data_IF_038827338420
#
_entry.id   IF_038827338420
#
_cell.length_a   1.000
_cell.length_b   1.000
_cell.length_c   1.000
_cell.angle_alpha   90.00
_cell.angle_beta   90.00
_cell.angle_gamma   90.00
#
_symmetry.space_group_name_H-M   'P 1'
#
loop_
_entity.id
_entity.type
_entity.pdbx_description
1 polymer ?
#
# COMPACT_ATOMS: atom_id res chain seq x y z
N UNK A 1 -9.85 12.33 24.84
CA UNK A 1 -9.76 10.94 24.21
C UNK A 1 -8.04 10.44 24.38
N UNK A 2 -7.69 9.21 23.75
CA UNK A 2 -6.09 9.38 23.98
C UNK A 2 -6.15 9.70 22.48
N UNK A 3 -4.67 10.30 22.58
CA UNK A 3 -3.91 10.38 21.27
C UNK A 3 -3.61 9.30 20.22
N UNK A 4 -3.98 9.47 18.93
CA UNK A 4 -2.94 8.33 18.37
C UNK A 4 -1.84 7.95 18.10
N UNK A 5 -1.52 7.24 18.65
CA UNK A 5 0.19 6.49 18.31
C UNK A 5 0.95 6.88 17.12
N UNK A 6 2.05 7.35 16.95
CA UNK A 6 2.29 7.31 15.33
C UNK A 6 2.69 6.22 14.48
N UNK A 7 2.47 4.68 15.05
CA UNK A 7 2.32 4.12 14.26
C UNK A 7 0.58 3.97 13.55
N UNK A 8 -0.21 4.40 14.60
CA UNK A 8 -1.65 4.97 13.69
C UNK A 8 -1.87 5.69 12.94
N UNK A 9 -1.11 6.61 13.04
CA UNK A 9 -0.65 7.92 11.81
C UNK A 9 -0.02 7.81 10.87
N UNK A 10 0.79 6.93 10.69
CA UNK A 10 1.45 5.97 9.58
C UNK A 10 0.70 4.99 9.33
N UNK A 11 -0.25 4.34 9.56
CA UNK A 11 -1.09 3.37 8.87
C UNK A 11 -2.63 3.91 8.91
N UNK A 12 -2.24 5.31 8.98
CA UNK A 12 -3.93 6.06 8.41
C UNK A 12 -3.11 6.70 7.11
N UNK A 13 -2.21 7.09 7.68
CA UNK A 13 -1.81 7.64 6.04
C UNK A 13 -1.32 6.76 4.33
N UNK A 14 -0.71 5.71 5.34
CA UNK A 14 -0.48 4.62 4.20
C UNK A 14 -2.03 4.20 3.24
N UNK A 15 -2.91 4.07 4.17
CA UNK A 15 -4.52 3.62 4.28
C UNK A 15 -5.44 5.01 3.12
N UNK A 16 -5.19 6.39 3.43
CA UNK A 16 -5.46 6.90 2.73
C UNK A 16 -5.04 7.35 1.16
N UNK A 17 -3.50 6.69 1.21
CA UNK A 17 -2.92 7.35 -0.26
C UNK A 17 -3.30 5.84 -1.30
N UNK A 18 -3.24 4.57 -0.24
CA UNK A 18 -3.65 3.58 -1.52
C UNK A 18 -5.03 3.66 -1.54
N UNK A 19 -5.95 4.33 -0.79
CA UNK A 19 -7.41 4.57 -1.81
C UNK A 19 -7.36 5.26 -2.60
N UNK A 20 -6.51 6.58 -2.88
CA UNK A 20 -6.29 7.65 -3.52
C UNK A 20 -5.60 6.62 -4.69
N UNK A 21 -4.68 6.15 -4.73
CA UNK A 21 -3.70 5.12 -5.57
C UNK A 21 -4.87 4.12 -6.34
N UNK A 22 -6.25 3.67 -5.54
CA UNK A 22 -6.95 2.17 -6.34
C UNK A 22 -7.59 3.82 -7.23
N UNK A 23 -8.39 4.58 -6.61
CA UNK A 23 -8.91 5.80 -7.57
C UNK A 23 -8.26 6.28 -8.67
N UNK A 24 -7.21 6.15 -8.94
CA UNK A 24 -6.33 6.37 -10.29
C UNK A 24 -6.17 5.04 -10.74
N UNK A 25 -6.31 4.16 -10.26
CA UNK A 25 -5.63 3.04 -10.80
C UNK A 25 -7.12 2.46 -11.23
N UNK A 26 -8.44 2.54 -10.90
CA UNK A 26 -9.85 2.40 -11.67
C UNK A 26 -10.03 3.28 -12.47
N UNK A 27 -9.20 4.43 -12.91
CA UNK A 27 -10.18 5.92 -13.77
C UNK A 27 -8.85 5.31 -14.68
N UNK A 28 -7.48 4.41 -14.77
CA UNK A 28 -6.96 4.26 -15.82
C UNK A 28 -7.47 2.71 -16.64
N UNK A 29 -7.98 2.23 -15.89
CA UNK A 29 -8.93 0.80 -16.31
C UNK A 29 -10.12 1.32 -16.89
N UNK A 30 -10.79 2.59 -16.47
CA UNK A 30 -11.85 3.07 -17.21
C UNK A 30 -11.66 3.49 -18.52
N UNK A 31 -10.65 4.47 -18.53
CA UNK A 31 -10.02 5.13 -19.50
C UNK A 31 -9.27 3.99 -21.13
N UNK A 32 -8.88 2.50 -20.47
CA UNK A 32 -8.71 1.64 -21.48
C UNK A 32 -9.78 1.23 -21.91
N UNK A 33 -10.71 0.72 -20.81
CA UNK A 33 -12.14 0.15 -21.30
C UNK A 33 -12.92 0.91 -22.50
N UNK A 34 -12.54 2.15 -22.51
CA UNK A 34 -13.73 2.80 -23.48
C UNK A 34 -12.61 3.38 -24.15
N UNK A 35 -11.34 2.62 -24.69
CA UNK A 35 -10.69 2.79 -26.25
C UNK A 35 -9.73 4.12 -25.76
N UNK A 36 -9.46 4.41 -24.92
CA UNK A 36 -8.64 5.98 -24.36
C UNK A 36 -7.56 5.83 -24.89
N UNK A 37 -6.62 7.08 -25.26
CA UNK A 37 -5.47 7.03 -26.29
C UNK A 37 -4.21 6.56 -25.11
N UNK A 38 -2.96 6.05 -25.07
CA UNK A 38 -1.96 5.99 -23.82
C UNK A 38 -1.57 7.61 -23.47
N UNK A 39 -2.23 8.74 -23.77
CA UNK A 39 -1.78 10.14 -23.51
C UNK A 39 -3.32 10.40 -22.27
N UNK A 40 -4.23 9.41 -22.42
CA UNK A 40 -5.05 10.15 -21.38
C UNK A 40 -4.76 8.99 -19.98
N UNK A 41 -3.70 8.10 -20.70
CA UNK A 41 -3.79 7.17 -19.26
C UNK A 41 -2.58 7.88 -18.28
N UNK A 42 -1.54 8.50 -19.07
CA UNK A 42 -0.50 9.19 -18.38
C UNK A 42 -0.71 9.72 -16.83
N UNK A 43 -1.63 10.73 -16.98
CA UNK A 43 -2.40 10.97 -15.69
C UNK A 43 -2.04 10.48 -14.49
N UNK A 44 -3.44 9.29 -14.77
CA UNK A 44 -3.98 8.61 -13.81
C UNK A 44 -3.00 7.76 -13.39
N UNK A 45 -2.20 7.06 -14.47
CA UNK A 45 -0.80 6.20 -14.08
C UNK A 45 0.12 7.06 -12.89
N UNK A 46 0.68 7.62 -13.43
CA UNK A 46 1.31 8.83 -12.50
C UNK A 46 0.95 8.91 -11.41
N UNK A 47 -0.23 9.60 -11.49
CA UNK A 47 -0.66 9.52 -9.76
C UNK A 47 -0.65 8.34 -8.86
N UNK A 48 -1.50 7.14 -9.81
CA UNK A 48 -1.68 6.03 -8.91
C UNK A 48 0.37 5.49 -8.73
N UNK A 49 1.24 5.79 -9.02
CA UNK A 49 2.70 5.48 -8.75
C UNK A 49 2.86 6.40 -7.79
N UNK A 50 2.58 7.56 -8.00
CA UNK A 50 3.09 9.01 -6.62
C UNK A 50 2.57 8.57 -5.41
N UNK A 51 1.40 7.80 -5.36
CA UNK A 51 0.44 7.61 -4.16
C UNK A 51 1.02 5.98 -3.57
N UNK A 52 1.57 5.06 -4.62
CA UNK A 52 2.04 4.02 -3.63
C UNK A 52 3.73 4.80 -3.53
N UNK A 53 4.35 5.23 -4.11
CA UNK A 53 5.72 5.61 -3.70
C UNK A 53 5.62 6.57 -2.24
N UNK A 54 4.72 6.86 -2.30
CA UNK A 54 4.18 7.93 -0.88
C UNK A 54 4.22 6.85 0.35
N UNK A 55 3.11 6.19 -0.22
CA UNK A 55 2.66 4.59 0.91
C UNK A 55 3.93 4.22 1.35
N UNK A 56 4.88 3.69 0.67
CA UNK A 56 6.32 3.01 0.69
C UNK A 56 7.18 4.24 1.48
N UNK A 57 7.56 5.42 1.39
CA UNK A 57 7.73 6.02 1.93
C UNK A 57 7.65 6.41 3.37
N UNK A 58 6.20 6.42 3.76
CA UNK A 58 5.61 6.74 4.83
C UNK A 58 6.07 5.67 5.75
N UNK A 59 6.17 3.99 5.41
CA UNK A 59 6.26 2.68 6.07
C UNK A 59 7.68 2.82 6.23
N UNK A 60 8.65 2.82 5.18
CA UNK A 60 10.02 2.52 5.15
C UNK A 60 10.51 3.98 6.76
N UNK A 61 9.98 4.88 6.56
CA UNK A 61 10.10 6.11 7.25
C UNK A 61 10.02 6.11 9.28
N UNK A 62 9.54 4.95 9.00
CA UNK A 62 8.87 4.88 10.85
C UNK A 62 10.30 4.95 11.60
N UNK A 63 9.98 6.31 12.07
CA UNK A 63 10.40 7.03 13.36
C UNK A 63 11.67 7.47 13.08
N UNK A 64 11.90 9.00 13.59
CA UNK A 64 13.54 8.94 14.10
C UNK A 64 13.59 8.42 15.40
N UNK A 65 15.04 7.50 15.47
CA UNK A 65 16.05 6.75 16.90
C UNK A 65 14.98 5.91 17.85
N UNK A 66 13.95 4.85 16.89
CA UNK A 66 13.98 3.90 17.70
C UNK A 66 15.15 2.82 17.43
N UNK A 67 15.57 1.75 18.07
CA UNK A 67 16.54 0.81 17.74
C UNK A 67 15.73 -0.61 16.98
N UNK A 68 15.80 -1.14 15.52
CA UNK A 68 14.98 -1.56 14.30
C UNK A 68 14.51 -3.01 15.07
N UNK A 69 13.58 -2.56 15.67
CA UNK A 69 12.81 -4.13 16.38
C UNK A 69 12.13 -4.23 14.44
N UNK A 70 12.57 -5.76 13.95
CA UNK A 70 12.17 -7.01 12.47
C UNK A 70 10.75 -6.25 12.67
N UNK A 71 10.39 -5.66 11.65
CA UNK A 71 9.14 -5.33 11.06
C UNK A 71 8.38 -6.17 11.64
N UNK A 72 7.58 -6.60 11.93
CA UNK A 72 6.52 -7.26 11.92
C UNK A 72 5.81 -8.30 10.67
N UNK A 73 5.88 -9.30 10.38
CA UNK A 73 5.69 -10.00 9.03
C UNK A 73 4.82 -9.22 8.08
N UNK A 74 3.49 -8.66 8.65
CA UNK A 74 2.71 -7.96 7.75
C UNK A 74 3.09 -6.52 6.91
N UNK A 75 4.18 -5.81 8.04
CA UNK A 75 4.77 -4.63 7.10
C UNK A 75 5.48 -5.39 5.77
N UNK A 76 6.40 -6.20 6.40
CA UNK A 76 7.41 -6.78 4.85
C UNK A 76 6.38 -7.50 3.88
N UNK A 77 5.14 -8.07 3.77
CA UNK A 77 4.33 -8.66 3.30
C UNK A 77 3.55 -7.04 2.17
N UNK A 78 3.69 -6.13 3.02
CA UNK A 78 2.80 -4.80 2.70
C UNK A 78 3.79 -3.70 1.56
N UNK A 79 4.90 -3.83 2.43
CA UNK A 79 6.29 -3.47 1.56
C UNK A 79 6.38 -3.89 0.40
N UNK A 80 6.81 -5.40 0.29
CA UNK A 80 6.45 -5.96 -0.85
C UNK A 80 5.22 -6.08 -1.73
N UNK A 81 4.01 -5.93 -1.62
CA UNK A 81 3.21 -5.47 -2.25
C UNK A 81 3.28 -4.68 -2.58
N UNK A 82 3.34 -3.13 -2.19
CA UNK A 82 3.73 -2.04 -2.88
C UNK A 82 4.75 -1.76 -3.79
N UNK A 83 6.10 -2.34 -3.80
CA UNK A 83 6.89 -2.60 -4.50
C UNK A 83 6.06 -3.52 -5.75
N UNK A 84 5.72 -4.42 -5.84
CA UNK A 84 5.02 -4.95 -7.42
C UNK A 84 4.17 -4.19 -7.73
N UNK A 85 3.31 -3.41 -6.97
CA UNK A 85 2.41 -2.08 -7.71
C UNK A 85 3.20 -1.18 -8.05
N UNK A 86 4.23 -0.48 -7.67
CA UNK A 86 5.09 0.52 -8.38
C UNK A 86 5.47 -0.20 -9.42
N UNK A 87 6.24 -1.45 -9.53
CA UNK A 87 6.98 -2.46 -10.74
C UNK A 87 5.61 -2.43 -11.93
N UNK A 88 4.46 -2.81 -11.57
CA UNK A 88 3.26 -3.15 -12.26
C UNK A 88 3.07 -1.96 -13.30
N UNK A 89 2.91 -0.13 -12.45
CA UNK A 89 2.60 0.66 -13.46
C UNK A 89 4.21 1.13 -14.20
N UNK A 90 5.21 0.72 -13.27
CA UNK A 90 6.51 1.57 -14.16
C UNK A 90 6.40 0.44 -15.70
N UNK A 91 5.92 -0.60 -15.76
CA UNK A 91 6.30 -1.49 -16.30
C UNK A 91 5.16 -1.24 -17.73
N UNK A 92 3.23 -1.15 -17.26
CA UNK A 92 2.78 -0.57 -18.19
C UNK A 92 3.06 0.94 -18.39
N UNK A 93 3.46 1.40 -18.18
CA UNK A 93 4.11 2.82 -18.94
C UNK A 93 5.19 2.47 -19.82
N UNK A 94 5.93 1.63 -19.59
CA UNK A 94 6.88 1.11 -20.73
C UNK A 94 5.93 0.59 -21.60
N UNK A 95 5.18 -0.28 -21.57
CA UNK A 95 4.36 -0.47 -22.72
C UNK A 95 3.59 0.57 -23.33
N UNK A 96 2.87 1.53 -22.60
CA UNK A 96 2.42 2.38 -23.20
C UNK A 96 3.33 3.01 -24.12
N UNK A 97 4.11 3.58 -24.01
CA UNK A 97 5.66 4.20 -25.01
C UNK A 97 6.00 3.33 -26.01
N UNK A 98 6.01 1.77 -25.52
CA UNK A 98 6.45 0.89 -27.25
C UNK A 98 4.97 1.18 -27.97
N UNK A 99 3.87 0.98 -27.84
CA UNK A 99 2.40 1.26 -28.50
C UNK A 99 1.95 -0.17 -28.32
N UNK A 100 2.24 -1.11 -27.29
CA UNK A 100 1.64 -2.12 -26.78
C UNK A 100 0.14 -1.77 -25.63
N UNK A 101 -0.68 -1.34 -26.59
CA UNK A 101 -1.85 -0.78 -25.73
C UNK A 101 -2.36 -2.40 -24.75
N UNK A 102 -2.53 -3.63 -25.45
CA UNK A 102 -3.26 -4.67 -24.46
C UNK A 102 -2.31 -4.71 -23.16
N UNK A 103 -0.77 -5.31 -23.83
CA UNK A 103 0.13 -5.48 -22.46
C UNK A 103 0.17 -4.66 -21.58
N UNK A 104 -0.15 -3.34 -21.55
CA UNK A 104 0.19 -2.05 -20.49
C UNK A 104 -1.22 -1.81 -19.83
N UNK A 105 -2.80 -2.68 -20.61
CA UNK A 105 -3.91 -2.92 -19.79
C UNK A 105 -3.86 -4.34 -18.61
N UNK A 106 -3.13 -5.11 -19.78
CA UNK A 106 -3.11 -6.49 -18.94
C UNK A 106 -2.12 -5.99 -17.29
N UNK A 107 -0.63 -5.34 -17.39
CA UNK A 107 0.27 -5.18 -16.19
C UNK A 107 -1.23 -3.84 -15.46
N UNK A 108 -1.55 -2.98 -16.05
CA UNK A 108 -2.93 -2.28 -15.14
C UNK A 108 -3.53 -2.89 -14.58
N UNK A 109 -4.10 -4.13 -14.76
CA UNK A 109 -5.32 -4.49 -14.27
C UNK A 109 -4.50 -5.84 -13.09
N UNK A 110 -3.57 -6.38 -13.18
CA UNK A 110 -2.78 -6.81 -12.35
C UNK A 110 -2.33 -5.89 -11.02
N UNK A 111 -1.55 -4.43 -11.68
CA UNK A 111 -1.40 -3.88 -10.55
C UNK A 111 -2.56 -3.38 -9.79
N UNK A 112 -3.51 -3.13 -10.37
CA UNK A 112 -5.10 -2.97 -9.34
C UNK A 112 -5.83 -3.89 -8.44
N UNK A 113 -5.25 -5.28 -9.16
CA UNK A 113 -5.82 -6.37 -8.49
C UNK A 113 -4.77 -6.77 -6.98
N UNK A 114 -3.69 -6.18 -7.10
CA UNK A 114 -2.65 -5.91 -6.32
C UNK A 114 -2.91 -4.95 -5.58
N UNK A 115 -3.24 -3.90 -5.47
CA UNK A 115 -3.36 -2.83 -4.92
C UNK A 115 -5.04 -3.08 -3.75
N UNK A 116 -5.88 -3.56 -4.39
CA UNK A 116 -7.47 -4.14 -3.99
C UNK A 116 -6.90 -4.86 -2.56
N UNK A 117 -5.91 -5.71 -2.99
CA UNK A 117 -5.55 -6.89 -1.92
C UNK A 117 -4.81 -6.29 -0.89
N UNK A 118 -4.52 -5.40 -0.79
CA UNK A 118 -3.32 -4.69 0.07
C UNK A 118 -4.07 -3.91 0.57
N UNK A 119 -4.57 -3.05 0.29
CA UNK A 119 -6.14 -2.64 1.38
C UNK A 119 -6.81 -3.31 2.26
N UNK A 120 -7.39 -4.50 1.79
CA UNK A 120 -8.20 -5.70 2.19
C UNK A 120 -7.42 -5.73 3.23
N UNK A 121 -6.08 -6.19 3.02
CA UNK A 121 -4.75 -6.74 3.95
C UNK A 121 -5.05 -5.51 5.37
N UNK A 122 -4.71 -4.52 5.14
CA UNK A 122 -4.96 -3.05 5.52
C UNK A 122 -5.62 -3.42 6.89
N UNK A 123 -7.57 -3.01 5.71
CA UNK A 123 -8.54 -3.20 6.88
C UNK A 123 -8.91 -4.18 8.05
N UNK A 124 -8.37 -5.48 7.14
CA UNK A 124 -8.69 -7.04 8.12
C UNK A 124 -8.11 -6.45 9.60
N UNK A 125 -9.04 -6.96 10.70
CA UNK A 125 -8.28 -6.62 11.87
C UNK A 125 -7.35 -7.96 12.34
N UNK A 126 -7.25 -8.81 11.62
CA UNK A 126 -6.08 -9.50 12.00
C UNK A 126 -4.83 -9.24 11.30
N UNK A 127 -4.41 -8.06 10.59
CA UNK A 127 -3.34 -7.50 10.23
C UNK A 127 -2.89 -6.48 11.02
N UNK A 128 -3.73 -6.03 11.91
CA UNK A 128 -3.70 -5.44 13.31
C UNK A 128 -3.00 -6.11 13.85
N UNK A 129 -3.29 -7.06 14.42
CA UNK A 129 -3.07 -8.07 15.83
C UNK A 129 -1.50 -9.03 15.63
N UNK A 130 -0.52 -8.36 15.80
CA UNK A 130 0.53 -8.93 16.38
C UNK A 130 1.54 -7.73 16.90
N UNK A 131 1.06 -6.93 17.27
CA UNK A 131 1.83 -6.11 18.64
C UNK A 131 1.39 -5.29 19.29
N UNK A 132 0.35 -6.30 20.62
CA UNK A 132 -0.19 -5.43 21.41
C UNK A 132 -1.05 -6.01 22.32
N UNK A 133 -0.96 -7.22 22.68
CA UNK A 133 -0.95 -7.88 24.20
C UNK A 133 -0.32 -8.92 24.94
N UNK A 134 0.77 -7.91 25.72
CA UNK A 134 1.37 -8.64 26.69
C UNK A 134 1.10 -7.63 27.59
N UNK A 135 -0.24 -7.30 28.20
CA UNK A 135 -0.21 -6.63 29.57
C UNK A 135 -1.34 -7.38 30.37
N UNK A 136 -0.19 -8.45 31.04
CA UNK A 136 -1.23 -8.80 32.00
C UNK A 136 0.17 -8.63 33.25
N UNK A 137 0.33 -7.37 33.87
CA UNK A 137 -0.71 -7.42 35.07
C UNK A 137 -0.55 -8.10 36.13
N UNK A 138 0.03 -7.94 36.87
CA UNK A 138 0.91 -8.65 38.07
C UNK A 138 -0.26 -9.49 38.97
N UNK A 139 0.32 -10.60 39.54
CA UNK A 139 -0.19 -11.10 40.80
C UNK A 139 0.74 -11.05 41.92
N UNK A 140 1.01 -10.40 42.84
CA UNK A 140 1.51 -11.25 44.48
C UNK A 140 1.06 -12.62 44.94
N UNK A 141 1.84 -13.64 44.63
CA UNK A 141 1.66 -14.60 45.26
C UNK A 141 2.93 -14.84 46.10
N UNK A 142 2.99 -14.14 47.39
CA UNK A 142 3.76 -14.95 48.72
C UNK A 142 3.26 -15.98 48.44
N UNK A 143 4.64 -16.81 48.89
CA UNK A 143 4.56 -18.15 49.71
C UNK A 143 5.63 -18.45 50.67
N UNK A 144 5.30 -18.99 51.79
CA UNK A 144 6.71 -19.04 52.84
C UNK A 144 7.27 -19.73 52.66
#
# INVERSE_FOLDING_TARGET
MPEPSWDEIVDQKVMESLSKATGHASKASDILSLGGTPTDLYKPMLLCRLEVQYSLAALQLGKPAQPRVIPPRGKIELEAGMIKVAQGISDASRSIRAGEREEAARLLIAADAHLAKLIMHLRSPAGRGASGLSRRGGGKGSVE
#
